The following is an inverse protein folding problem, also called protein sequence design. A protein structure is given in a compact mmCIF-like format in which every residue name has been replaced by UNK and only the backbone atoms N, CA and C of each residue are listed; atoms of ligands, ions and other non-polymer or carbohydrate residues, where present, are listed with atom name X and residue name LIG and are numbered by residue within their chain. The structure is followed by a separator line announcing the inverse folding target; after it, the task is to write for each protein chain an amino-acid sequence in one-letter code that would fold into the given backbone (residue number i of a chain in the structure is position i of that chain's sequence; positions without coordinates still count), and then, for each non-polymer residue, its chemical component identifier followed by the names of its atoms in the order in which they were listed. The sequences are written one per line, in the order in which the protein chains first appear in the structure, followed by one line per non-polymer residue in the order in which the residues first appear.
data_IF_129745140083
#
_entry.id   IF_129745140083
#
_cell.length_a   1.000
_cell.length_b   1.000
_cell.length_c   1.000
_cell.angle_alpha   90.00
_cell.angle_beta   90.00
_cell.angle_gamma   90.00
#
_symmetry.space_group_name_H-M   'P 1'
#
loop_
_entity.id
_entity.type
_entity.pdbx_description
1 polymer ?
#
# COMPACT_ATOMS: atom_id res chain seq x y z
N UNK A 1 9.58 -1.29 10.71
CA UNK A 1 7.79 -1.14 10.13
C UNK A 1 8.31 -1.46 8.47
N UNK A 2 7.32 -2.44 7.86
CA UNK A 2 6.71 -2.93 6.69
C UNK A 2 5.82 -2.27 5.96
N UNK A 3 4.69 -2.07 6.79
CA UNK A 3 2.92 -1.67 6.56
C UNK A 3 2.94 -0.33 7.40
N UNK A 4 1.88 0.31 6.95
CA UNK A 4 1.77 1.61 7.43
C UNK A 4 0.43 1.61 6.92
N UNK A 5 -0.37 2.26 7.94
CA UNK A 5 -1.76 3.14 7.45
C UNK A 5 -2.44 4.18 8.22
N UNK A 6 -3.31 4.86 7.98
CA UNK A 6 -3.99 5.97 9.08
C UNK A 6 -5.37 4.80 9.08
N UNK A 7 -6.10 5.10 10.61
CA UNK A 7 -7.65 4.80 10.67
C UNK A 7 -8.35 6.08 9.81
N UNK A 8 -9.29 5.93 9.16
CA UNK A 8 -10.29 6.99 8.51
C UNK A 8 -10.64 8.00 9.35
N UNK A 9 -10.53 7.75 10.71
CA UNK A 9 -10.86 9.13 11.61
C UNK A 9 -10.48 10.01 11.10
N UNK A 10 -11.01 11.15 10.85
CA UNK A 10 -10.53 13.01 11.43
C UNK A 10 -10.61 13.39 12.56
N UNK A 11 -11.34 12.76 14.00
CA UNK A 11 -11.07 13.44 15.08
C UNK A 11 -9.99 13.43 15.83
N UNK A 12 -9.07 11.94 15.20
CA UNK A 12 -7.22 11.92 15.95
C UNK A 12 -6.81 10.93 15.04
N UNK A 13 -5.19 11.59 14.55
CA UNK A 13 -4.36 10.56 14.12
C UNK A 13 -4.04 9.26 15.07
N UNK A 14 -4.92 8.33 14.46
CA UNK A 14 -4.80 7.19 14.87
C UNK A 14 -3.94 6.14 13.66
N UNK A 15 -2.89 6.28 13.71
CA UNK A 15 -2.01 5.17 13.14
C UNK A 15 -1.57 3.22 13.29
N UNK A 16 -1.81 2.49 12.36
CA UNK A 16 -1.41 1.19 12.58
C UNK A 16 -0.50 0.69 11.30
N UNK A 17 1.01 0.26 12.40
CA UNK A 17 2.17 -0.19 11.85
C UNK A 17 2.04 -2.00 12.01
N UNK A 18 2.63 -2.19 10.81
CA UNK A 18 2.82 -3.76 10.61
C UNK A 18 3.74 -4.12 10.70
N UNK A 19 4.74 -4.77 11.55
CA UNK A 19 6.52 -5.69 11.43
C UNK A 19 6.28 -6.56 10.48
N UNK A 20 8.02 -6.86 10.20
CA UNK A 20 8.38 -8.22 9.87
C UNK A 20 8.08 -9.81 10.28
N UNK A 21 8.10 -9.50 11.64
CA UNK A 21 7.55 -10.77 12.70
C UNK A 21 6.17 -10.86 12.79
N UNK A 22 5.30 -9.92 11.85
CA UNK A 22 3.56 -10.19 12.05
C UNK A 22 2.74 -9.97 13.30
N UNK A 23 3.67 -8.40 14.39
CA UNK A 23 3.31 -7.99 15.11
C UNK A 23 2.29 -6.81 14.15
N UNK A 24 1.29 -6.29 14.79
CA UNK A 24 0.58 -4.92 14.14
C UNK A 24 0.43 -3.65 15.58
N UNK A 25 1.04 -2.68 15.41
CA UNK A 25 0.85 -1.69 16.65
C UNK A 25 -0.17 -1.05 16.24
N UNK A 26 -0.93 -0.36 16.85
CA UNK A 26 -1.98 0.72 16.89
C UNK A 26 -1.45 1.85 18.23
N UNK A 27 -1.48 2.98 16.88
CA UNK A 27 -0.90 4.30 18.07
C UNK A 27 -1.68 5.13 17.69
N UNK A 28 -2.49 6.34 18.95
CA UNK A 28 -3.06 7.19 18.80
C UNK A 28 -2.04 8.36 19.36
N UNK A 29 -2.22 8.97 18.27
CA UNK A 29 -1.18 10.11 17.74
C UNK A 29 -1.19 11.64 18.99
N UNK A 30 -2.82 11.42 18.91
CA UNK A 30 -3.29 12.42 19.73
C UNK A 30 -2.61 12.11 21.68
N UNK A 31 -2.27 11.29 22.09
CA UNK A 31 -1.69 11.20 23.16
C UNK A 31 -0.72 12.27 23.94
N UNK A 32 -1.30 12.58 25.13
CA UNK A 32 -0.70 13.62 25.71
C UNK A 32 0.88 12.87 26.02
N UNK A 33 2.05 13.41 26.02
CA UNK A 33 2.55 13.27 26.67
C UNK A 33 3.01 13.32 28.31
N UNK A 34 3.12 12.62 28.76
CA UNK A 34 3.19 12.78 30.57
C UNK A 34 4.54 13.77 30.78
N UNK A 35 3.80 14.67 31.88
CA UNK A 35 4.74 16.07 31.96
C UNK A 35 6.09 15.12 32.07
N UNK A 36 7.08 15.68 32.25
CA UNK A 36 8.47 15.32 32.76
C UNK A 36 8.63 16.02 33.87
N UNK A 37 8.99 16.04 35.16
CA UNK A 37 9.57 16.84 36.33
C UNK A 37 11.17 17.09 35.42
N UNK A 38 11.15 18.55 35.36
CA UNK A 38 12.16 19.55 34.59
C UNK A 38 13.68 19.25 35.67
N UNK A 39 13.39 18.36 36.89
CA UNK A 39 14.68 18.53 37.78
C UNK A 39 15.30 17.47 37.85
N UNK A 40 15.41 16.53 36.90
CA UNK A 40 16.21 15.38 36.95
C UNK A 40 16.92 15.57 34.91
N UNK A 41 18.21 15.63 35.36
CA UNK A 41 19.37 15.65 34.40
C UNK A 41 19.45 14.37 32.87
N UNK A 42 18.95 13.90 33.09
CA UNK A 42 18.12 12.92 32.16
C UNK A 42 16.84 13.09 31.82
N UNK A 43 15.98 13.68 31.11
CA UNK A 43 14.72 13.80 30.03
C UNK A 43 14.93 12.43 29.41
N UNK A 44 14.30 11.24 30.66
CA UNK A 44 13.56 9.85 29.49
C UNK A 44 12.22 10.79 29.43
N UNK A 45 11.83 10.87 28.21
CA UNK A 45 10.53 10.64 27.58
C UNK A 45 10.08 8.94 28.07
N UNK A 46 8.63 8.99 28.58
CA UNK A 46 7.75 7.58 28.84
C UNK A 46 7.57 7.41 27.30
N UNK A 47 7.79 5.80 26.85
CA UNK A 47 7.21 5.47 26.14
C UNK A 47 5.66 5.91 25.82
N UNK A 48 5.01 5.78 24.93
CA UNK A 48 3.71 6.08 24.23
C UNK A 48 3.17 4.69 24.23
N UNK A 49 1.72 4.60 24.65
CA UNK A 49 0.71 3.61 25.18
C UNK A 49 0.42 3.23 23.26
N UNK A 50 0.98 2.01 23.25
CA UNK A 50 0.67 1.33 22.20
C UNK A 50 -0.30 -0.06 22.00
N UNK A 51 -1.36 -0.46 21.24
CA UNK A 51 -1.78 -1.54 21.34
C UNK A 51 -1.26 -2.45 20.61
N UNK A 52 -0.65 -3.77 21.13
CA UNK A 52 -0.06 -4.32 19.97
C UNK A 52 -1.05 -6.18 19.47
N UNK A 53 -0.69 -6.30 18.64
CA UNK A 53 -1.74 -7.47 18.39
C UNK A 53 -0.74 -8.63 17.99
N UNK A 54 -0.78 -9.91 18.28
CA UNK A 54 0.38 -10.55 17.03
C UNK A 54 -0.72 -11.71 16.28
N UNK A 55 -0.71 -10.81 14.83
CA UNK A 55 -1.95 -11.23 14.17
C UNK A 55 -1.01 -11.95 12.84
N UNK A 56 -0.19 -12.27 12.98
CA UNK A 56 1.15 -12.71 11.59
C UNK A 56 1.72 -13.60 12.28
N UNK A 57 2.30 -14.94 11.54
CA UNK A 57 3.23 -15.40 11.88
C UNK A 57 4.82 -15.05 11.04
N UNK A 58 4.38 -13.84 9.84
CA UNK A 58 5.73 -13.27 9.54
C UNK A 58 5.45 -11.81 8.70
N UNK A 59 6.06 -11.11 7.99
CA UNK A 59 5.89 -9.65 8.24
C UNK A 59 4.16 -9.47 7.59
N UNK A 60 3.85 -8.52 8.13
CA UNK A 60 2.43 -7.78 7.42
C UNK A 60 3.15 -6.59 6.38
N UNK A 61 2.50 -7.46 5.08
CA UNK A 61 3.14 -6.31 3.80
C UNK A 61 2.24 -5.47 3.40
N UNK A 62 1.29 -5.68 3.79
CA UNK A 62 0.06 -4.57 3.58
C UNK A 62 -0.92 -4.77 4.22
N UNK A 63 -2.07 -3.09 4.58
CA UNK A 63 -2.68 -2.87 5.66
C UNK A 63 -4.14 -2.33 4.91
N UNK A 64 -5.34 -2.23 4.86
CA UNK A 64 -6.52 -1.63 4.52
C UNK A 64 -7.63 -1.57 5.20
N UNK A 65 -8.07 -0.72 5.52
CA UNK A 65 -9.40 -0.23 6.38
C UNK A 65 -10.54 -0.24 5.22
N UNK A 66 -11.77 -0.74 5.92
CA UNK A 66 -13.03 -0.37 5.14
C UNK A 66 -13.19 0.78 5.03
N UNK A 67 -14.20 0.83 3.71
CA UNK A 67 -14.70 2.31 3.78
C UNK A 67 -15.90 2.59 4.30
N UNK A 68 -16.70 1.36 4.83
CA UNK A 68 -18.08 1.52 5.23
C UNK A 68 -18.02 0.94 6.69
N UNK A 69 -17.00 -0.03 7.29
CA UNK A 69 -16.77 -0.04 8.82
C UNK A 69 -15.44 0.38 9.24
N UNK A 70 -15.77 1.31 10.53
CA UNK A 70 -14.48 1.84 10.66
C UNK A 70 -14.12 1.23 11.97
N UNK A 71 -14.48 -0.21 12.21
CA UNK A 71 -14.18 -1.32 13.47
C UNK A 71 -13.13 -2.14 12.36
N UNK A 72 -13.44 -2.17 11.00
CA UNK A 72 -12.87 -2.82 10.16
C UNK A 72 -12.09 -2.48 9.42
N UNK A 73 -10.57 -3.32 10.06
CA UNK A 73 -8.98 -3.34 9.27
C UNK A 73 -8.67 -5.08 8.74
N UNK A 74 -8.39 -4.96 7.40
CA UNK A 74 -7.38 -5.83 6.88
C UNK A 74 -5.73 -5.70 6.96
N UNK A 75 -5.39 -6.98 6.79
CA UNK A 75 -4.16 -7.34 6.96
C UNK A 75 -4.09 -8.78 5.58
N UNK A 76 -2.62 -8.31 4.94
CA UNK A 76 -2.11 -9.22 4.04
C UNK A 76 -0.74 -9.71 4.80
N UNK A 77 -0.41 -10.48 4.63
CA UNK A 77 1.17 -11.17 5.04
C UNK A 77 1.91 -12.31 4.03
N UNK A 78 3.19 -12.78 4.37
CA UNK A 78 3.92 -13.02 3.98
C UNK A 78 4.05 -14.43 4.45
N UNK A 79 2.94 -14.73 5.66
CA UNK A 79 2.53 -15.88 6.16
C UNK A 79 1.49 -16.57 5.51
N UNK A 80 0.93 -16.09 4.11
CA UNK A 80 0.21 -16.89 2.92
C UNK A 80 -0.91 -16.61 3.64
N UNK A 81 -1.85 -15.61 4.70
CA UNK A 81 -2.76 -15.41 4.97
C UNK A 81 -3.69 -13.83 4.67
N UNK A 82 -4.72 -13.58 5.12
CA UNK A 82 -5.23 -12.02 4.88
C UNK A 82 -6.08 -12.61 6.36
N UNK A 83 -6.19 -11.51 7.36
CA UNK A 83 -6.85 -11.37 8.20
C UNK A 83 -7.62 -10.43 8.14
N UNK A 84 -8.86 -9.74 9.08
CA UNK A 84 -9.72 -8.97 9.43
C UNK A 84 -8.79 -8.56 11.15
N UNK A 85 -9.05 -7.72 11.87
CA UNK A 85 -9.37 -7.42 13.31
C UNK A 85 -10.78 -6.45 13.00
N UNK A 86 -11.14 -6.61 14.13
CA UNK A 86 -12.33 -6.49 14.77
C UNK A 86 -11.92 -5.40 15.79
N UNK A 87 -11.55 -4.14 15.24
CA UNK A 87 -10.85 -3.00 16.32
C UNK A 87 -11.89 -2.85 17.50
N UNK A 88 -12.72 -2.71 17.48
CA UNK A 88 -13.23 -2.48 18.59
C UNK A 88 -13.67 -3.84 19.81
N UNK A 89 -13.75 -5.00 19.29
CA UNK A 89 -13.78 -6.38 20.38
C UNK A 89 -12.23 -6.90 20.23
N UNK A 90 -11.49 -6.45 19.32
CA UNK A 90 -9.70 -6.34 19.58
C UNK A 90 -9.60 -8.48 19.32
N UNK A 91 -10.61 -8.84 18.34
CA UNK A 91 -10.61 -10.20 17.56
C UNK A 91 -9.85 -10.09 16.50
N UNK A 92 -9.01 -11.25 16.18
CA UNK A 92 -8.63 -11.63 14.79
C UNK A 92 -9.38 -12.84 13.88
N UNK A 93 -9.97 -12.43 12.54
CA UNK A 93 -10.09 -13.46 11.70
C UNK A 93 -9.41 -13.88 10.67
N UNK A 94 -9.29 -15.03 10.12
CA UNK A 94 -8.85 -15.29 9.12
C UNK A 94 -9.62 -15.72 7.91
N UNK A 95 -9.52 -14.65 6.83
CA UNK A 95 -10.24 -14.63 5.91
C UNK A 95 -9.84 -15.11 4.55
N UNK A 96 -9.05 -15.25 3.98
CA UNK A 96 -8.34 -16.30 3.35
C UNK A 96 -6.74 -16.92 3.66
N UNK A 97 -6.36 -17.97 3.32
CA UNK A 97 -5.03 -18.79 3.13
C UNK A 97 -5.23 -19.81 1.84
N UNK A 98 -4.14 -20.31 1.50
CA UNK A 98 -4.37 -21.31 0.21
C UNK A 98 -4.89 -22.71 1.42
N UNK A 99 -5.42 -23.69 0.60
CA UNK A 99 -6.42 -24.97 0.88
C UNK A 99 -5.03 -25.92 1.25
N UNK A 100 -3.93 -26.12 0.87
CA UNK A 100 -3.04 -26.82 1.87
C UNK A 100 -1.98 -26.02 2.02
N UNK A 101 -2.16 -26.15 3.38
CA UNK A 101 -0.86 -25.35 4.74
C UNK A 101 0.35 -25.50 4.38
N UNK A 102 1.11 -26.20 3.58
CA UNK A 102 2.34 -26.27 2.92
C UNK A 102 2.59 -25.13 2.02
N UNK A 103 1.25 -24.92 0.99
CA UNK A 103 1.38 -24.05 -0.18
C UNK A 103 2.21 -22.74 0.32
N UNK A 104 3.46 -21.90 0.20
CA UNK A 104 4.30 -20.78 0.84
C UNK A 104 3.50 -19.72 -0.28
N UNK A 105 2.80 -19.16 -0.32
CA UNK A 105 1.55 -17.77 -1.16
C UNK A 105 1.83 -16.58 -0.57
N UNK A 106 3.08 -16.32 -0.38
CA UNK A 106 3.24 -15.00 0.49
C UNK A 106 2.78 -13.50 -0.08
N UNK A 107 1.44 -12.77 0.54
CA UNK A 107 0.58 -11.93 0.12
C UNK A 107 1.53 -10.75 -0.28
N UNK A 108 1.49 -9.91 -1.09
CA UNK A 108 2.76 -8.71 -0.99
C UNK A 108 1.57 -7.29 -0.79
N UNK A 109 0.72 -7.19 -1.45
CA UNK A 109 -0.22 -6.24 -1.61
C UNK A 109 -2.16 -6.61 -1.29
N UNK A 110 -2.82 -5.90 -0.82
CA UNK A 110 -4.46 -6.51 -0.66
C UNK A 110 -5.06 -4.74 -0.96
N UNK A 111 -6.46 -4.60 -1.20
CA UNK A 111 -7.25 -3.86 -1.52
C UNK A 111 -8.41 -3.93 -1.45
N UNK A 112 -9.46 -3.50 -0.93
CA UNK A 112 -10.55 -3.67 -1.58
C UNK A 112 -11.62 -3.19 -2.65
N UNK A 113 -12.17 -3.95 -3.37
CA UNK A 113 -13.33 -4.02 -4.88
C UNK A 113 -14.12 -3.57 -4.24
N UNK A 114 -14.56 -4.31 -3.14
CA UNK A 114 -16.14 -3.29 -2.53
C UNK A 114 -15.77 -3.56 -1.26
N UNK A 115 -16.74 -3.88 0.03
CA UNK A 115 -17.16 -3.82 1.23
C UNK A 115 -17.04 -5.43 1.37
N UNK A 116 -17.13 -6.52 0.72
CA UNK A 116 -17.28 -7.94 0.73
C UNK A 116 -16.11 -8.74 -0.29
N UNK A 117 -15.20 -7.79 -1.28
CA UNK A 117 -14.51 -8.77 -2.01
C UNK A 117 -13.29 -7.85 -1.85
N UNK A 118 -12.26 -9.07 -1.46
CA UNK A 118 -10.63 -8.64 -1.50
C UNK A 118 -9.87 -8.95 -2.84
N UNK A 119 -8.96 -7.92 -3.30
CA UNK A 119 -7.98 -8.37 -4.28
C UNK A 119 -6.89 -8.33 -3.72
N UNK A 120 -6.63 -8.96 -3.59
CA UNK A 120 -4.67 -9.42 -2.94
C UNK A 120 -3.52 -9.72 -4.89
N UNK A 121 -2.41 -9.53 -4.18
CA UNK A 121 -1.48 -9.78 -5.06
C UNK A 121 -0.23 -10.59 -4.31
N UNK A 122 0.28 -11.74 -4.92
CA UNK A 122 1.39 -12.60 -4.27
C UNK A 122 2.33 -12.08 -4.61
N UNK A 123 3.93 -12.60 -4.02
CA UNK A 123 4.89 -12.98 -4.27
C UNK A 123 5.40 -14.15 -5.63
N UNK A 124 4.71 -14.94 -5.77
CA UNK A 124 4.27 -16.33 -7.01
C UNK A 124 3.76 -15.37 -8.49
N UNK A 125 3.65 -13.71 -8.18
CA UNK A 125 3.20 -13.40 -9.56
C UNK A 125 1.71 -13.53 -10.00
N UNK A 126 0.52 -13.77 -9.42
CA UNK A 126 -0.64 -14.15 -8.88
C UNK A 126 -1.44 -12.86 -8.46
N UNK A 127 -2.71 -12.43 -8.54
CA UNK A 127 -3.82 -11.74 -8.00
C UNK A 127 -4.76 -12.98 -7.93
N UNK A 128 -5.65 -12.58 -6.93
CA UNK A 128 -6.74 -13.15 -6.28
C UNK A 128 -7.57 -12.28 -6.20
N UNK A 129 -8.96 -12.78 -6.29
CA UNK A 129 -9.78 -11.81 -5.89
C UNK A 129 -10.73 -12.80 -4.85
N UNK A 130 -11.28 -12.40 -3.77
CA UNK A 130 -12.30 -13.52 -3.03
C UNK A 130 -13.39 -12.35 -2.19
N UNK A 131 -14.28 -13.13 -2.43
CA UNK A 131 -15.75 -12.80 -1.76
C UNK A 131 -15.37 -13.04 0.01
N UNK A 132 -15.00 -12.22 0.80
CA UNK A 132 -15.38 -12.78 2.56
C UNK A 132 -15.89 -13.22 3.03
N UNK A 133 -17.22 -13.69 2.18
CA UNK A 133 -18.21 -14.40 2.84
C UNK A 133 -18.39 -15.50 2.24
N UNK A 134 -17.67 -16.54 1.53
CA UNK A 134 -17.40 -17.44 0.90
C UNK A 134 -16.34 -18.18 1.34
N UNK A 135 -16.16 -19.62 1.44
CA UNK A 135 -14.56 -20.13 1.27
C UNK A 135 -13.64 -19.87 0.40
N UNK A 136 -12.28 -19.78 1.42
CA UNK A 136 -11.47 -19.50 0.26
C UNK A 136 -11.07 -19.93 -0.83
N UNK A 137 -11.08 -21.16 -0.83
CA UNK A 137 -11.22 -22.22 -1.91
C UNK A 137 -12.22 -21.72 -3.16
N UNK A 138 -12.85 -21.04 -2.96
CA UNK A 138 -13.86 -20.02 -3.63
C UNK A 138 -12.80 -19.09 -4.53
N UNK A 139 -12.21 -18.68 -4.00
CA UNK A 139 -10.90 -17.42 -4.34
C UNK A 139 -10.99 -17.36 -5.94
N UNK A 140 -10.74 -16.41 -6.88
CA UNK A 140 -10.38 -16.52 -8.30
C UNK A 140 -8.99 -16.36 -8.25
N UNK A 141 -8.16 -17.17 -8.75
CA UNK A 141 -6.40 -16.83 -8.64
C UNK A 141 -6.18 -16.75 -10.43
N UNK A 142 -5.67 -15.26 -10.73
CA UNK A 142 -5.23 -15.23 -11.65
C UNK A 142 -3.30 -15.35 -11.90
N UNK A 143 -2.66 -15.93 -12.93
CA UNK A 143 -1.79 -16.05 -13.03
C UNK A 143 -1.17 -14.33 -13.80
N UNK A 144 -0.86 -13.55 -13.41
CA UNK A 144 -0.56 -11.69 -14.06
C UNK A 144 1.01 -11.90 -14.55
N UNK A 145 1.79 -12.36 -14.24
CA UNK A 145 3.08 -11.97 -14.15
C UNK A 145 4.57 -13.26 -13.92
N UNK A 146 4.91 -13.83 -14.54
CA UNK A 146 6.20 -14.50 -14.86
C UNK A 146 7.16 -14.57 -13.41
N UNK A 147 7.34 -13.38 -12.86
CA UNK A 147 7.94 -12.46 -11.67
C UNK A 147 6.85 -12.12 -10.46
N UNK A 148 7.70 -11.92 -9.47
CA UNK A 148 7.14 -11.28 -8.26
C UNK A 148 6.15 -9.84 -8.79
N UNK A 149 5.28 -9.97 -8.35
CA UNK A 149 4.28 -8.54 -7.91
C UNK A 149 4.24 -7.80 -6.62
N UNK A 150 5.48 -6.76 -6.72
CA UNK A 150 5.80 -5.52 -5.52
C UNK A 150 4.69 -5.81 -5.13
N UNK A 151 3.72 -5.02 -6.07
CA UNK A 151 2.56 -4.21 -5.29
C UNK A 151 1.46 -4.08 -6.57
N UNK A 152 0.38 -3.59 -6.30
CA UNK A 152 -0.75 -3.47 -6.94
C UNK A 152 -1.74 -2.37 -6.10
N UNK A 153 -2.55 -1.50 -7.02
CA UNK A 153 -3.30 -0.47 -6.50
C UNK A 153 -4.75 -1.11 -7.36
N UNK A 154 -6.03 -0.81 -6.86
CA UNK A 154 -6.98 -0.40 -7.65
C UNK A 154 -7.22 0.96 -7.69
N UNK A 155 -7.97 1.50 -8.49
CA UNK A 155 -8.46 2.90 -9.04
C UNK A 155 -9.31 3.11 -8.17
N UNK A 156 -8.91 3.90 -7.15
CA UNK A 156 -9.91 4.81 -6.11
C UNK A 156 -11.69 4.44 -6.50
N UNK A 157 -11.82 5.05 -7.75
CA UNK A 157 -13.29 5.63 -8.11
C UNK A 157 -13.52 4.61 -9.16
N UNK A 158 -13.13 3.51 -9.47
CA UNK A 158 -13.26 2.63 -10.60
C UNK A 158 -12.22 1.09 -9.97
N UNK A 159 -13.10 0.69 -8.84
CA UNK A 159 -12.02 -0.41 -8.55
C UNK A 159 -12.04 -1.66 -9.57
N UNK A 160 -12.95 -2.03 -10.45
CA UNK A 160 -12.23 -2.83 -11.99
C UNK A 160 -11.46 -2.51 -12.58
N UNK A 161 -10.71 -1.00 -12.16
CA UNK A 161 -9.17 -0.70 -12.95
C UNK A 161 -8.02 -1.27 -12.23
N UNK A 162 -6.98 -2.14 -12.38
CA UNK A 162 -5.88 -2.41 -11.33
C UNK A 162 -4.70 -2.33 -12.37
N UNK A 163 -3.96 -1.83 -11.10
CA UNK A 163 -2.28 -1.20 -11.76
C UNK A 163 -1.69 -2.17 -10.89
N UNK A 164 -0.74 -3.32 -11.82
CA UNK A 164 -0.08 -4.02 -10.84
C UNK A 164 1.78 -3.77 -10.99
N UNK A 165 2.41 -4.11 -10.28
CA UNK A 165 3.87 -3.54 -10.70
C UNK A 165 4.67 -5.58 -10.34
N UNK A 166 5.25 -5.32 -11.28
CA UNK A 166 5.91 -6.25 -11.30
C UNK A 166 8.23 -6.42 -11.50
N UNK A 167 8.58 -7.21 -10.87
CA UNK A 167 9.78 -7.38 -11.33
C UNK A 167 9.95 -7.59 -12.45
N UNK A 168 9.64 -8.27 -13.47
CA UNK A 168 9.30 -8.39 -14.77
C UNK A 168 9.86 -7.38 -15.57
N UNK A 169 9.67 -5.93 -14.84
CA UNK A 169 9.94 -4.76 -14.89
C UNK A 169 8.89 -3.95 -16.17
N UNK A 170 7.55 -4.81 -15.75
CA UNK A 170 6.01 -4.21 -16.43
C UNK A 170 5.25 -3.35 -15.43
N UNK A 171 5.01 -2.27 -15.36
CA UNK A 171 3.39 -1.63 -15.15
C UNK A 171 2.74 -1.86 -16.04
N UNK A 172 1.19 -2.94 -15.77
CA UNK A 172 0.36 -3.76 -16.53
C UNK A 172 -1.06 -3.00 -15.65
N UNK A 173 -1.93 -2.39 -16.62
CA UNK A 173 -3.11 -2.23 -16.54
C UNK A 173 -4.51 -3.24 -16.67
N UNK A 174 -5.23 -3.39 -15.86
CA UNK A 174 -5.96 -4.65 -15.88
C UNK A 174 -7.42 -4.57 -15.76
N UNK A 175 -8.11 -5.26 -16.57
CA UNK A 175 -10.07 -4.45 -16.01
C UNK A 175 -10.37 -5.79 -15.88
N UNK A 176 -11.24 -5.96 -14.38
CA UNK A 176 -11.87 -6.70 -14.02
C UNK A 176 -13.06 -7.05 -14.07
N UNK A 177 -13.77 -6.17 -15.63
CA UNK A 177 -15.02 -6.58 -15.79
C UNK A 177 -15.09 -7.36 -17.13
N UNK A 178 -13.76 -7.63 -17.30
CA UNK A 178 -14.07 -8.86 -18.90
C UNK A 178 -12.76 -9.47 -18.60
N UNK A 179 -13.07 -10.25 -19.02
CA UNK A 179 -12.10 -12.22 -18.21
C UNK A 179 -12.02 -12.73 -19.81
N UNK A 180 -11.13 -12.97 -19.65
CA UNK A 180 -9.96 -13.74 -20.77
C UNK A 180 -9.44 -15.06 -20.85
N UNK A 181 -9.51 -15.62 -21.65
CA UNK A 181 -8.40 -17.52 -21.30
C UNK A 181 -9.47 -18.17 -21.04
N UNK A 182 -9.38 -19.45 -21.07
CA UNK A 182 -9.88 -20.39 -20.79
C UNK A 182 -9.60 -21.54 -19.28
N UNK A 183 -9.81 -21.77 -18.68
CA UNK A 183 -9.02 -22.72 -17.02
C UNK A 183 -7.95 -22.16 -16.41
N UNK A 184 -6.98 -22.17 -16.48
CA UNK A 184 -5.70 -22.03 -15.37
C UNK A 184 -5.06 -21.18 -16.80
N UNK A 185 -5.50 -20.27 -18.10
CA UNK A 185 -5.04 -19.39 -18.72
C UNK A 185 -6.45 -17.98 -18.48
N UNK A 186 -7.55 -18.24 -17.38
CA UNK A 186 -8.00 -17.19 -17.40
C UNK A 186 -7.33 -15.68 -16.86
N UNK A 187 -7.84 -14.53 -17.65
CA UNK A 187 -7.09 -13.61 -16.35
C UNK A 187 -8.00 -12.24 -17.01
N UNK A 188 -8.07 -11.41 -16.50
CA UNK A 188 -8.23 -10.04 -16.73
C UNK A 188 -8.16 -9.31 -17.80
N UNK A 189 -8.61 -8.65 -18.84
CA UNK A 189 -8.33 -8.13 -19.65
C UNK A 189 -7.06 -7.47 -19.60
N UNK A 190 -6.22 -7.20 -19.97
CA UNK A 190 -5.26 -6.58 -19.69
C UNK A 190 -5.39 -5.30 -21.31
N UNK A 191 -5.19 -3.91 -20.28
CA UNK A 191 -5.63 -3.05 -21.22
C UNK A 191 -4.42 -2.01 -21.68
N UNK A 192 -3.16 -2.23 -20.81
CA UNK A 192 -1.93 -1.70 -21.52
C UNK A 192 -0.88 -2.00 -20.83
N UNK A 193 0.43 -2.04 -20.95
CA UNK A 193 1.57 -2.40 -20.60
C UNK A 193 3.04 -1.48 -20.94
N UNK A 194 3.61 -0.77 -19.88
CA UNK A 194 4.74 -0.18 -19.76
C UNK A 194 6.18 -1.31 -19.09
N UNK A 195 6.97 -1.13 -20.11
CA UNK A 195 8.16 -1.46 -19.80
C UNK A 195 9.47 -0.83 -18.93
N UNK A 196 9.65 -0.66 -18.17
CA UNK A 196 10.61 0.07 -17.59
C UNK A 196 11.82 -0.65 -17.41
N UNK A 197 13.16 -0.22 -17.43
CA UNK A 197 14.63 -0.65 -17.62
C UNK A 197 14.74 -1.60 -16.49
N UNK A 198 14.47 -1.57 -15.61
CA UNK A 198 14.32 -2.13 -14.05
C UNK A 198 13.32 -2.39 -13.68
N UNK A 199 13.40 -3.75 -12.66
CA UNK A 199 12.08 -3.74 -11.92
C UNK A 199 11.05 -3.05 -11.26
N UNK A 200 9.59 -2.95 -11.62
CA UNK A 200 9.04 -2.34 -10.79
C UNK A 200 8.78 -2.52 -9.50
N UNK A 201 8.79 -1.67 -8.64
CA UNK A 201 8.34 -2.24 -7.11
C UNK A 201 7.00 -1.88 -6.98
N UNK A 202 6.64 -0.75 -7.75
CA UNK A 202 5.17 -0.55 -6.89
C UNK A 202 4.48 0.35 -7.65
N UNK A 203 2.73 0.30 -7.66
CA UNK A 203 2.15 0.98 -8.21
C UNK A 203 0.86 1.90 -7.69
N UNK A 204 0.75 2.82 -7.55
CA UNK A 204 -0.60 3.38 -7.17
C UNK A 204 -1.50 4.16 -7.66
N UNK A 205 -2.31 4.27 -7.57
CA UNK A 205 -3.73 4.77 -8.80
C UNK A 205 -3.90 5.87 -7.44
N UNK A 206 -4.44 7.31 -8.30
CA UNK A 206 -4.79 8.43 -7.51
C UNK A 206 -6.49 8.59 -7.82
N UNK A 207 -7.46 9.28 -7.17
CA UNK A 207 -8.83 9.17 -7.56
C UNK A 207 -8.96 9.88 -8.97
N UNK A 208 -8.10 10.59 -9.51
CA UNK A 208 -7.98 11.51 -10.60
C UNK A 208 -6.91 11.25 -11.73
N UNK A 209 -7.24 9.53 -11.51
CA UNK A 209 -6.62 8.94 -12.83
C UNK A 209 -5.13 8.64 -12.91
N UNK A 210 -4.27 9.59 -11.67
CA UNK A 210 -3.08 9.18 -12.33
C UNK A 210 -2.89 7.72 -11.55
N UNK A 211 -1.49 7.86 -11.89
CA UNK A 211 -0.59 6.17 -11.45
C UNK A 211 0.74 6.70 -11.33
N UNK A 212 1.40 6.59 -9.92
CA UNK A 212 2.62 6.54 -9.29
C UNK A 212 3.44 5.27 -8.91
N UNK A 213 4.19 5.31 -10.18
CA UNK A 213 5.59 3.86 -9.92
C UNK A 213 7.00 4.25 -9.18
N UNK A 214 7.61 3.50 -8.69
CA UNK A 214 8.83 3.02 -8.10
C UNK A 214 9.28 2.12 -8.55
N UNK A 215 10.59 2.72 -9.22
CA UNK A 215 11.53 1.38 -9.93
C UNK A 215 13.06 1.25 -9.61
N UNK A 216 13.44 0.48 -9.93
CA UNK A 216 14.68 0.17 -9.67
C UNK A 216 15.93 0.77 -10.07
N UNK A 217 15.55 1.02 -11.40
CA UNK A 217 15.95 2.10 -12.24
C UNK A 217 16.42 3.93 -11.63
N UNK A 218 16.03 3.61 -10.48
CA UNK A 218 15.88 4.98 -9.45
C UNK A 218 15.09 5.90 -10.41
N UNK A 219 13.88 5.69 -10.48
CA UNK A 219 12.73 6.74 -10.99
C UNK A 219 11.90 6.52 -10.69
N UNK A 220 11.24 7.53 -10.06
CA UNK A 220 9.36 7.49 -9.91
C UNK A 220 9.17 8.37 -11.43
N UNK A 221 7.54 7.31 -11.79
CA UNK A 221 7.08 7.59 -13.51
C UNK A 221 5.69 7.59 -12.53
N UNK A 222 5.39 9.12 -13.13
CA UNK A 222 3.55 9.18 -13.33
C UNK A 222 3.27 9.04 -14.96
N UNK A 223 2.13 8.57 -14.68
CA UNK A 223 0.90 7.97 -15.55
C UNK A 223 -0.56 8.58 -15.45
N UNK A 224 -0.98 9.05 -16.62
CA UNK A 224 -1.85 10.40 -16.61
C UNK A 224 -2.92 9.46 -17.34
N UNK A 225 -4.06 9.11 -17.03
CA UNK A 225 -5.31 8.60 -17.53
C UNK A 225 -6.67 9.06 -17.03
N UNK A 226 -6.91 10.76 -17.26
CA UNK A 226 -8.42 11.49 -16.79
C UNK A 226 -9.58 10.94 -17.20
N UNK A 227 -9.44 10.08 -18.25
CA UNK A 227 -10.71 9.47 -19.25
C UNK A 227 -10.74 8.30 -18.22
N UNK A 228 -10.22 7.59 -17.44
CA UNK A 228 -10.38 6.02 -17.00
C UNK A 228 -11.22 5.71 -16.72
N UNK A 229 -12.12 6.52 -16.41
CA UNK A 229 -13.82 6.75 -15.79
C UNK A 229 -14.27 6.36 -16.78
N UNK A 230 -14.40 6.35 -18.17
CA UNK A 230 -15.00 6.42 -19.59
C UNK A 230 -14.55 4.88 -20.43
N UNK A 231 -13.52 4.32 -19.82
CA UNK A 231 -13.26 3.38 -20.43
C UNK A 231 -14.40 2.15 -20.50
N UNK A 232 -14.47 1.29 -21.85
CA UNK A 232 -14.86 0.50 -22.27
C UNK A 232 -14.17 -0.93 -21.52
N UNK A 233 -15.05 -2.10 -20.90
CA UNK A 233 -14.67 -3.21 -20.70
C UNK A 233 -13.76 -3.77 -21.74
N UNK A 234 -12.23 -3.75 -21.42
CA UNK A 234 -11.42 -3.97 -22.26
C UNK A 234 -10.93 -3.33 -23.35
N UNK A 235 -10.80 -2.05 -23.01
CA UNK A 235 -10.52 -1.26 -24.20
C UNK A 235 -8.91 -0.87 -24.27
N UNK A 236 -8.27 -1.20 -25.65
CA UNK A 236 -7.09 -1.18 -25.39
C UNK A 236 -6.41 0.01 -25.20
N UNK A 237 -5.37 0.74 -24.72
CA UNK A 237 -5.08 2.00 -24.01
C UNK A 237 -3.56 1.72 -24.23
N UNK A 238 -2.81 0.59 -24.97
CA UNK A 238 -1.48 0.52 -25.16
C UNK A 238 -0.34 1.98 -25.82
N UNK A 239 -0.96 2.76 -26.63
CA UNK A 239 -0.69 3.63 -27.04
C UNK A 239 -0.45 5.09 -26.06
N UNK A 240 -1.05 4.83 -24.72
CA UNK A 240 -1.06 6.21 -23.81
C UNK A 240 -0.46 5.59 -22.76
N UNK A 241 0.46 4.42 -23.16
CA UNK A 241 1.24 3.82 -21.48
C UNK A 241 2.75 4.59 -21.37
N UNK A 242 2.81 5.48 -21.85
CA UNK A 242 4.42 6.17 -22.05
C UNK A 242 4.15 7.36 -20.43
N UNK A 243 5.02 7.20 -19.66
CA UNK A 243 5.29 8.28 -18.47
C UNK A 243 4.76 9.57 -18.73
N UNK A 244 3.87 10.62 -17.91
CA UNK A 244 3.87 11.83 -18.52
C UNK A 244 5.29 12.56 -17.72
N UNK A 245 5.55 12.14 -16.48
CA UNK A 245 6.56 12.69 -15.74
C UNK A 245 7.67 11.51 -15.61
N UNK A 246 9.30 12.01 -15.46
CA UNK A 246 9.94 10.83 -14.45
C UNK A 246 10.35 11.91 -13.67
N UNK A 247 10.66 11.52 -12.22
CA UNK A 247 11.54 12.02 -11.40
C UNK A 247 12.67 11.41 -10.67
N UNK A 248 13.60 11.74 -10.67
CA UNK A 248 15.23 10.94 -10.19
C UNK A 248 14.77 10.63 -8.85
N UNK A 249 14.82 9.92 -8.32
CA UNK A 249 14.64 9.05 -6.73
C UNK A 249 15.40 8.15 -6.61
N UNK A 250 16.63 7.49 -5.45
CA UNK A 250 16.76 6.59 -5.16
C UNK A 250 15.86 5.69 -4.83
N UNK A 251 16.02 4.61 -5.28
CA UNK A 251 14.61 3.52 -4.78
C UNK A 251 15.76 2.26 -4.91
N UNK A 252 17.08 2.56 -4.44
CA UNK A 252 18.15 1.24 -4.13
C UNK A 252 17.87 0.87 -2.71
N UNK A 253 16.96 0.42 -2.29
CA UNK A 253 16.76 -0.02 -0.68
C UNK A 253 17.71 -1.16 0.27
N UNK A 254 18.46 -1.64 -1.02
CA UNK A 254 18.91 -2.78 -0.58
C UNK A 254 18.25 -4.04 0.41
N UNK A 255 19.24 -4.74 1.01
CA UNK A 255 19.04 -5.47 1.96
C UNK A 255 18.09 -5.04 3.12
N UNK A 256 18.02 -3.96 3.88
CA UNK A 256 17.84 -3.59 4.99
C UNK A 256 15.95 -3.03 5.23
N UNK A 257 15.96 -2.25 3.77
CA UNK A 257 15.03 -1.25 4.25
C UNK A 257 14.29 -1.87 3.04
N UNK A 258 12.71 -1.85 3.45
CA UNK A 258 11.69 -2.04 2.92
C UNK A 258 11.37 -1.26 1.30
N UNK A 259 11.05 -1.71 0.33
CA UNK A 259 10.90 -1.32 -0.82
C UNK A 259 9.34 0.60 -0.75
N UNK A 260 10.23 0.74 -1.09
CA UNK A 260 9.78 2.95 -1.34
C UNK A 260 8.34 2.23 -2.33
N UNK A 261 7.47 2.91 -1.42
CA UNK A 261 6.42 2.73 -2.20
C UNK A 261 5.66 4.47 -2.39
N UNK A 262 5.55 4.79 -3.87
CA UNK A 262 4.53 5.88 -3.66
C UNK A 262 3.04 5.51 -2.97
N UNK A 263 2.51 6.77 -2.54
CA UNK A 263 1.27 6.58 -1.99
C UNK A 263 -0.06 7.60 -2.00
N UNK A 264 -0.33 8.01 -3.06
CA UNK A 264 -1.49 8.94 -3.06
C UNK A 264 -2.35 8.92 -1.92
N UNK A 265 -2.89 10.73 -1.52
CA UNK A 265 -4.18 10.42 -0.99
C UNK A 265 -5.35 9.83 -1.54
N UNK A 266 -5.75 9.64 -1.45
CA UNK A 266 -7.10 9.00 -1.50
C UNK A 266 -8.36 9.91 -1.98
N UNK A 267 -8.51 10.60 -0.80
CA UNK A 267 -9.47 11.54 -1.00
C UNK A 267 -9.00 12.86 -0.66
N UNK A 268 -8.54 13.98 -1.01
CA UNK A 268 -7.96 15.03 -0.57
C UNK A 268 -9.24 16.23 -0.90
N UNK A 269 -9.02 16.53 0.44
CA UNK A 269 -10.77 17.88 0.70
C UNK A 269 -10.56 18.78 -0.56
N UNK A 270 -9.28 19.37 -1.12
CA UNK A 270 -9.36 20.57 -2.24
C UNK A 270 -9.16 20.02 -3.25
N UNK A 271 -9.13 18.60 -3.69
CA UNK A 271 -8.72 18.15 -4.87
C UNK A 271 -7.08 18.12 -5.61
N UNK A 272 -6.29 18.79 -4.96
CA UNK A 272 -5.26 18.42 -5.01
C UNK A 272 -4.57 17.23 -4.95
N UNK A 273 -3.89 16.36 -6.15
CA UNK A 273 -3.75 15.10 -5.93
C UNK A 273 -1.75 14.97 -5.43
N UNK A 274 -1.74 14.49 -4.76
CA UNK A 274 -0.48 14.56 -3.89
C UNK A 274 -0.23 12.95 -3.90
N UNK A 275 1.09 13.14 -3.63
CA UNK A 275 1.24 11.48 -3.35
C UNK A 275 2.96 11.67 -2.36
N UNK A 276 3.09 10.64 -1.14
CA UNK A 276 4.37 10.46 -0.66
C UNK A 276 4.74 9.10 -0.80
N UNK A 277 6.49 9.43 -0.83
CA UNK A 277 7.38 8.15 -0.75
C UNK A 277 8.31 8.41 0.13
N UNK A 278 8.85 7.10 0.95
CA UNK A 278 9.80 7.75 1.52
C UNK A 278 11.32 7.72 0.63
N UNK A 279 12.32 8.28 1.73
CA UNK A 279 13.57 8.98 0.52
C UNK A 279 14.87 8.27 1.24
N UNK A 280 15.70 7.79 0.64
CA UNK A 280 16.84 7.49 1.71
C UNK A 280 18.17 8.03 1.94
N UNK A 281 17.32 9.57 1.84
CA UNK A 281 18.18 10.48 2.54
C UNK A 281 17.47 10.72 4.37
N UNK A 282 16.80 10.14 4.05
CA UNK A 282 15.86 9.96 5.90
C UNK A 282 14.66 10.94 5.64
N UNK A 283 14.34 11.29 4.78
CA UNK A 283 12.98 12.25 4.09
C UNK A 283 11.89 11.40 4.00
N UNK A 284 11.08 12.41 4.28
CA UNK A 284 9.31 11.52 3.14
C UNK A 284 9.54 13.11 2.65
N UNK A 285 9.20 12.10 0.98
CA UNK A 285 8.86 13.32 0.01
C UNK A 285 7.59 13.31 -0.42
N UNK A 286 7.17 14.44 -0.77
CA UNK A 286 5.75 15.37 -1.12
C UNK A 286 5.87 15.81 -2.49
N UNK A 287 5.11 14.52 -3.77
CA UNK A 287 4.88 15.15 -5.06
C UNK A 287 3.50 15.54 -5.22
N UNK A 288 3.29 16.74 -6.29
CA UNK A 288 1.88 16.41 -6.81
C UNK A 288 2.16 15.65 -7.92
N UNK A 289 0.74 16.04 -8.76
CA UNK A 289 0.23 14.59 -10.10
C UNK A 289 1.09 15.46 -11.16
N UNK A 290 1.84 16.16 -11.46
CA UNK A 290 2.43 17.00 -12.31
C UNK A 290 3.86 16.77 -12.13
N UNK A 291 4.64 15.86 -11.35
CA UNK A 291 5.70 15.70 -10.70
C UNK A 291 6.72 16.66 -9.62
N UNK A 292 5.88 17.87 -9.55
CA UNK A 292 6.53 19.16 -8.71
C UNK A 292 6.86 17.94 -7.35
N UNK A 293 8.16 18.54 -6.49
CA UNK A 293 8.27 18.13 -5.17
C UNK A 293 7.83 19.44 -4.30
N UNK A 294 6.95 19.25 -3.87
CA UNK A 294 5.78 20.48 -2.43
C UNK A 294 6.56 20.53 -1.40
N UNK A 295 7.33 18.98 -0.87
CA UNK A 295 7.82 19.18 0.25
C UNK A 295 8.48 17.64 0.68
N UNK A 296 9.82 18.18 1.53
CA UNK A 296 10.44 16.95 1.94
C UNK A 296 10.69 17.09 3.18
N UNK A 297 9.88 16.47 4.35
CA UNK A 297 9.27 15.97 5.44
C UNK A 297 10.40 15.10 6.31
N UNK A 298 11.22 16.18 7.01
CA UNK A 298 11.98 15.85 7.84
C UNK A 298 12.32 15.72 9.09
N UNK A 299 13.13 15.45 10.42
CA UNK A 299 13.16 16.21 11.64
C UNK A 299 14.28 15.50 12.20
N UNK A 300 14.41 16.39 13.17
CA UNK A 300 16.41 15.95 14.13
C UNK A 300 16.04 14.50 14.59
N UNK A 301 14.33 13.36 15.00
CA UNK A 301 14.45 12.61 15.46
C UNK A 301 14.68 11.29 14.17
N UNK A 302 15.18 11.89 13.30
CA UNK A 302 14.86 10.53 11.89
C UNK A 302 16.43 9.74 11.73
N UNK A 303 16.14 8.65 12.52
CA UNK A 303 17.87 8.31 12.64
C UNK A 303 17.84 7.29 11.17
N UNK A 304 16.43 7.11 10.95
CA UNK A 304 17.02 5.49 9.88
C UNK A 304 15.73 6.25 8.52
N UNK A 305 15.87 5.31 7.60
CA UNK A 305 15.09 5.69 6.18
C UNK A 305 13.61 5.28 6.55
N UNK A 306 12.44 6.13 6.38
CA UNK A 306 11.12 6.18 6.67
C UNK A 306 10.57 5.09 5.50
N UNK A 307 10.48 3.98 5.57
CA UNK A 307 10.38 3.12 3.93
C UNK A 307 8.93 3.14 3.64
N UNK A 308 8.15 3.37 4.95
CA UNK A 308 6.76 3.31 4.92
C UNK A 308 5.95 4.58 5.44
N UNK A 309 5.79 5.04 4.24
CA UNK A 309 5.29 6.24 4.23
C UNK A 309 3.45 6.21 3.72
N UNK A 310 2.84 7.31 4.35
CA UNK A 310 1.55 7.43 3.97
C UNK A 310 0.74 8.64 4.22
N UNK A 311 -0.15 8.89 3.39
CA UNK A 311 -1.25 10.53 3.84
C UNK A 311 -2.40 10.02 5.06
N UNK A 312 -2.61 10.14 5.18
CA UNK A 312 -4.19 10.66 5.87
C UNK A 312 -5.35 10.16 4.71
N UNK A 313 -6.42 9.71 4.66
CA UNK A 313 -7.29 9.50 3.58
C UNK A 313 -7.62 10.65 3.46
N UNK A 314 -8.09 11.70 3.74
CA UNK A 314 -8.88 13.53 3.59
C UNK A 314 -8.10 14.14 4.37
N UNK A 315 -7.29 13.72 5.01
CA UNK A 315 -6.52 14.74 5.63
C UNK A 315 -4.98 15.34 5.40
N UNK A 316 -4.12 16.28 5.60
CA UNK A 316 -2.44 16.31 4.86
C UNK A 316 -1.87 16.02 5.92
N UNK A 317 -2.57 15.05 6.98
CA UNK A 317 -1.78 14.36 7.93
C UNK A 317 -0.51 13.30 6.96
N UNK A 318 0.96 13.22 7.36
CA UNK A 318 1.80 12.44 6.72
C UNK A 318 2.13 11.40 7.51
N UNK A 319 2.49 10.45 7.87
CA UNK A 319 3.03 9.45 8.61
C UNK A 319 4.24 8.46 8.21
N UNK A 320 5.73 8.31 8.72
CA UNK A 320 6.52 7.48 7.85
C UNK A 320 7.13 6.63 9.29
N UNK A 321 7.09 5.37 8.70
CA UNK A 321 8.13 4.35 9.98
C UNK A 321 8.66 3.74 8.89
N UNK A 322 10.07 3.17 10.07
CA UNK A 322 11.27 2.82 9.82
C UNK A 322 11.53 1.57 9.80
N UNK A 323 12.45 1.17 9.90
CA UNK A 323 13.01 -0.36 10.08
C UNK A 323 13.38 -0.50 11.56
N UNK A 324 13.57 0.75 12.28
CA UNK A 324 13.87 0.44 13.66
C UNK A 324 12.57 0.50 14.61
N UNK A 325 12.03 0.75 14.06
CA UNK A 325 10.41 0.77 15.12
C UNK A 325 9.92 2.37 14.92
N UNK A 326 10.32 3.38 14.88
CA UNK A 326 10.28 4.62 15.19
C UNK A 326 9.24 5.19 14.20
N UNK A 327 8.08 5.85 14.62
CA UNK A 327 7.07 6.37 13.57
C UNK A 327 7.00 8.10 14.09
N UNK A 328 7.15 8.85 12.40
CA UNK A 328 7.20 9.93 12.26
C UNK A 328 5.59 10.36 11.98
N UNK A 329 5.22 11.78 12.25
CA UNK A 329 3.81 12.11 11.18
C UNK A 329 3.87 13.46 12.13
N UNK A 330 3.78 13.94 10.80
CA UNK A 330 3.53 15.80 10.24
C UNK A 330 1.92 16.22 10.29
N UNK A 331 1.56 17.07 10.40
CA UNK A 331 0.10 17.25 10.75
C UNK A 331 0.35 19.21 9.98
#
# INVERSE_FOLDING_TARGET
MYSLGFHPTEDKPVIFAGDKEGALGIFDASQETPEVDDDDDELEYPDPVISAFKMHSRTISALCFSPTDANAMYSGSYDSSIRKLDIEKSVTTQLWAPADANEDVPISAIDLYDPNTIIFSTLQGSMGKHDIRTKAEDAEIWALADQKIGGFSLHPLQPHLVATASLDRTLKIWDLRKISGKGDLRHPALLGEHTSRLSVSHASWSSAGHIATSSYDDRIKIYSFPDAASWKPGQDISENMEPKHQIAHNNQTGRWVTILKPQWQRQPRDGLMMFVIGNMNRFVDVFSADGDQLAQLGGDGITAVPAAAHFHPSLDWVAGGNASGKLSLWM
#
